data_IF_219039060952
#
_entry.id   IF_219039060952
#
_cell.length_a   1.000
_cell.length_b   1.000
_cell.length_c   1.000
_cell.angle_alpha   90.00
_cell.angle_beta   90.00
_cell.angle_gamma   90.00
#
_symmetry.space_group_name_H-M   'P 1'
#
loop_
_entity.id
_entity.type
_entity.pdbx_description
1 polymer ?
#
# COMPACT_ATOMS: atom_id res chain seq x y z
N UNK A 1 -37.33 9.59 2.10
CA UNK A 1 -36.26 8.80 1.51
C UNK A 1 -36.87 7.62 1.18
N UNK A 2 -36.62 7.13 -0.33
CA UNK A 2 -36.89 6.25 -0.35
C UNK A 2 -35.88 4.56 0.68
N UNK A 3 -36.88 4.19 1.12
CA UNK A 3 -36.78 2.89 2.08
C UNK A 3 -35.87 2.01 1.19
N UNK A 4 -33.93 1.58 2.10
CA UNK A 4 -33.10 0.86 1.63
C UNK A 4 -33.78 -0.42 1.56
N UNK A 5 -33.80 -1.25 0.79
CA UNK A 5 -34.22 -2.73 0.49
C UNK A 5 -33.17 -3.63 0.45
N UNK A 6 -31.72 -3.30 -0.32
CA UNK A 6 -30.77 -4.36 0.02
C UNK A 6 -29.39 -3.50 -0.20
N UNK A 7 -28.83 -3.73 0.24
CA UNK A 7 -27.00 -3.61 1.24
C UNK A 7 -26.55 -4.40 0.55
N UNK A 8 -25.25 -4.15 -0.11
CA UNK A 8 -23.77 -4.89 -0.30
C UNK A 8 -22.66 -4.21 0.77
N UNK A 9 -22.69 -5.46 2.42
CA UNK A 9 -21.71 -4.98 2.56
C UNK A 9 -20.15 -5.45 2.71
N UNK A 10 -19.79 -4.78 2.94
CA UNK A 10 -17.57 -4.76 2.77
C UNK A 10 -18.13 -5.81 4.32
N UNK A 11 -17.36 -6.94 4.16
CA UNK A 11 -17.68 -8.53 5.58
C UNK A 11 -15.96 -8.94 5.73
N UNK A 12 -15.64 -8.30 6.94
CA UNK A 12 -14.23 -9.30 7.09
C UNK A 12 -14.46 -10.61 8.02
N UNK A 13 -15.73 -11.01 8.34
CA UNK A 13 -16.39 -11.82 9.27
C UNK A 13 -15.77 -11.56 11.11
N UNK A 14 -15.07 -10.40 11.04
CA UNK A 14 -14.73 -9.76 12.60
C UNK A 14 -15.72 -9.53 13.16
N UNK A 15 -15.74 -9.36 14.62
CA UNK A 15 -16.89 -9.05 15.41
C UNK A 15 -17.92 -7.33 15.13
N UNK A 16 -16.76 -6.46 14.53
CA UNK A 16 -17.46 -5.61 14.28
C UNK A 16 -18.21 -5.54 12.87
N UNK A 17 -17.96 -6.25 11.79
CA UNK A 17 -18.70 -6.33 10.27
C UNK A 17 -19.67 -7.26 10.81
N UNK A 18 -19.98 -8.20 11.73
CA UNK A 18 -20.49 -9.05 11.85
C UNK A 18 -22.21 -8.57 12.57
N UNK A 19 -21.72 -7.51 13.72
CA UNK A 19 -22.45 -6.86 14.70
C UNK A 19 -23.17 -5.65 13.42
N UNK A 20 -22.54 -5.01 12.33
CA UNK A 20 -23.16 -4.18 11.29
C UNK A 20 -24.02 -5.06 10.33
N UNK A 21 -23.45 -6.19 9.88
CA UNK A 21 -24.77 -7.30 9.41
C UNK A 21 -26.35 -7.16 10.23
N UNK A 22 -26.68 -7.84 11.51
CA UNK A 22 -26.86 -7.62 12.00
C UNK A 22 -27.79 -6.36 11.93
N UNK A 23 -27.34 -5.57 12.45
CA UNK A 23 -27.90 -4.00 12.51
C UNK A 23 -28.60 -3.59 11.00
N UNK A 24 -27.92 -3.60 10.15
CA UNK A 24 -28.26 -3.50 9.08
C UNK A 24 -29.57 -4.02 8.49
N UNK A 25 -29.84 -5.37 8.76
CA UNK A 25 -30.94 -6.44 9.11
C UNK A 25 -32.37 -5.60 10.01
N UNK A 26 -32.01 -5.05 10.83
CA UNK A 26 -32.95 -5.02 12.07
C UNK A 26 -33.03 -3.60 11.53
N UNK A 27 -32.43 -2.20 11.77
CA UNK A 27 -32.72 -0.84 11.61
C UNK A 27 -33.52 -0.89 10.25
N UNK A 28 -32.19 -1.12 9.36
CA UNK A 28 -33.45 -1.00 7.79
C UNK A 28 -34.26 -1.90 7.01
N UNK A 29 -34.17 -2.63 8.17
CA UNK A 29 -35.08 -4.35 7.58
C UNK A 29 -34.85 -4.24 6.46
N UNK A 30 -33.50 -4.46 5.66
CA UNK A 30 -33.22 -4.78 4.79
C UNK A 30 -32.62 -5.96 4.09
N UNK A 31 -32.69 -6.58 3.00
CA UNK A 31 -31.49 -8.03 2.66
C UNK A 31 -30.07 -7.47 2.72
N UNK A 32 -29.57 -8.22 3.34
CA UNK A 32 -28.22 -7.99 2.87
C UNK A 32 -27.04 -8.96 2.56
N UNK A 33 -26.39 -8.16 1.09
CA UNK A 33 -25.63 -9.12 0.18
C UNK A 33 -23.73 -9.16 1.35
N UNK A 34 -23.37 -9.49 1.39
CA UNK A 34 -21.69 -10.15 2.08
C UNK A 34 -20.72 -10.17 0.86
N UNK A 35 -19.86 -9.45 0.70
CA UNK A 35 -18.29 -9.27 0.01
C UNK A 35 -16.96 -9.66 0.82
N UNK A 36 -16.28 -10.00 0.55
CA UNK A 36 -15.18 -10.49 1.13
C UNK A 36 -14.49 -10.40 0.29
N UNK A 37 -13.07 -9.50 0.51
CA UNK A 37 -12.29 -9.81 -0.91
C UNK A 37 -10.66 -10.73 -0.68
N UNK A 38 -10.67 -11.64 -1.07
CA UNK A 38 -9.05 -12.01 -0.94
C UNK A 38 -8.29 -11.70 -1.51
N UNK A 39 -7.15 -10.27 -0.83
CA UNK A 39 -6.36 -10.01 -1.28
C UNK A 39 -4.70 -10.33 -0.34
N UNK A 40 -4.93 -11.73 -0.05
CA UNK A 40 -3.59 -11.90 0.61
C UNK A 40 -3.37 -11.67 1.99
N UNK A 41 -4.45 -11.37 3.01
CA UNK A 41 -4.38 -11.03 4.01
C UNK A 41 -3.99 -12.68 5.16
N UNK A 42 -4.19 -13.45 4.81
CA UNK A 42 -3.48 -14.96 5.20
C UNK A 42 -4.80 -15.75 5.74
N UNK A 43 -5.81 -15.06 6.05
CA UNK A 43 -7.36 -15.82 6.90
C UNK A 43 -7.79 -16.35 5.83
N UNK A 44 -8.01 -17.81 6.58
CA UNK A 44 -9.52 -18.56 5.90
C UNK A 44 -10.61 -17.75 5.60
N UNK A 45 -11.07 -17.78 5.12
CA UNK A 45 -12.08 -17.23 4.12
C UNK A 45 -13.87 -18.20 4.36
N UNK A 46 -13.42 -19.22 4.47
CA UNK A 46 -14.34 -19.85 4.76
C UNK A 46 -15.47 -19.66 6.31
N UNK A 47 -14.80 -19.38 7.01
CA UNK A 47 -15.27 -18.69 8.51
C UNK A 47 -16.02 -17.94 8.25
N UNK A 48 -15.52 -16.88 7.28
CA UNK A 48 -16.45 -15.79 7.16
C UNK A 48 -17.74 -15.92 6.51
N UNK A 49 -17.58 -16.71 5.27
CA UNK A 49 -19.06 -17.40 4.49
C UNK A 49 -19.90 -18.36 5.88
N UNK A 50 -19.36 -19.18 6.76
CA UNK A 50 -19.99 -19.60 7.33
C UNK A 50 -21.00 -19.03 8.55
N UNK A 51 -20.22 -17.94 9.03
CA UNK A 51 -20.86 -16.76 9.94
C UNK A 51 -21.80 -15.81 8.80
N UNK A 52 -21.84 -15.58 8.42
CA UNK A 52 -22.52 -14.93 7.25
C UNK A 52 -23.67 -15.78 6.89
N UNK A 53 -24.03 -16.74 6.03
CA UNK A 53 -24.85 -17.97 6.16
C UNK A 53 -25.52 -17.94 7.50
N UNK A 54 -24.75 -18.24 9.15
CA UNK A 54 -25.35 -17.90 10.05
C UNK A 54 -26.31 -17.04 10.20
N UNK A 55 -26.01 -15.60 9.99
CA UNK A 55 -26.63 -14.36 10.10
C UNK A 55 -28.11 -14.33 9.00
N UNK A 56 -28.44 -15.42 8.30
CA UNK A 56 -29.26 -15.49 7.48
C UNK A 56 -28.81 -14.62 6.08
N UNK A 57 -27.68 -14.46 5.70
CA UNK A 57 -27.14 -13.87 4.27
C UNK A 57 -27.22 -15.19 3.36
N UNK A 58 -28.18 -14.71 2.47
CA UNK A 58 -28.52 -15.23 0.93
C UNK A 58 -27.33 -15.19 0.00
N UNK A 59 -26.61 -14.05 -0.09
CA UNK A 59 -25.86 -13.62 -1.72
C UNK A 59 -24.46 -13.42 -0.93
N UNK A 60 -23.46 -13.93 -0.66
CA UNK A 60 -21.93 -14.07 -0.55
C UNK A 60 -20.91 -13.95 -1.19
N UNK A 61 -20.25 -12.99 -1.34
CA UNK A 61 -19.38 -12.53 -2.34
C UNK A 61 -17.96 -13.34 -1.31
N UNK A 62 -17.16 -14.24 -2.41
CA UNK A 62 -15.93 -14.18 -1.50
C UNK A 62 -14.99 -14.46 -2.72
N UNK A 63 -14.31 -13.08 -3.26
CA UNK A 63 -13.30 -13.62 -4.35
C UNK A 63 -12.14 -12.97 -4.04
N UNK A 64 -11.22 -14.04 -4.64
CA UNK A 64 -9.58 -13.96 -5.05
C UNK A 64 -8.94 -12.61 -6.13
N UNK A 65 -8.79 -11.81 -5.49
CA UNK A 65 -8.08 -10.07 -5.89
C UNK A 65 -7.10 -9.93 -5.66
N UNK A 66 -6.02 -11.24 -5.11
CA UNK A 66 -4.28 -10.69 -5.68
C UNK A 66 -3.82 -10.18 -6.38
N UNK A 67 -4.27 -11.02 -7.58
CA UNK A 67 -3.55 -10.88 -8.71
C UNK A 67 -3.83 -9.36 -9.69
N UNK A 68 -5.36 -9.05 -9.74
CA UNK A 68 -5.59 -7.31 -9.85
C UNK A 68 -5.41 -6.46 -8.80
N UNK A 69 -4.93 -6.96 -7.29
CA UNK A 69 -4.34 -6.08 -6.58
C UNK A 69 -2.84 -5.63 -6.68
N UNK A 70 -2.36 -6.47 -7.30
CA UNK A 70 -0.45 -6.33 -7.45
C UNK A 70 -0.58 -5.79 -8.57
N UNK A 71 -0.89 -6.20 -9.54
CA UNK A 71 -0.95 -5.60 -11.03
C UNK A 71 -1.48 -4.18 -11.32
N UNK A 72 -2.87 -3.83 -10.99
CA UNK A 72 -3.47 -2.82 -11.16
C UNK A 72 -3.61 -1.97 -10.13
N UNK A 73 -2.97 -2.01 -8.78
CA UNK A 73 -3.12 -0.81 -7.97
C UNK A 73 -1.64 -0.88 -7.19
N UNK A 74 -0.90 -2.01 -6.97
CA UNK A 74 0.43 -1.78 -5.88
C UNK A 74 1.43 -1.80 -7.39
N UNK A 75 1.66 -2.55 -8.65
CA UNK A 75 2.62 -2.13 -9.24
C UNK A 75 2.66 -0.94 -10.08
N UNK A 76 1.53 0.04 -10.31
CA UNK A 76 1.58 1.27 -10.73
C UNK A 76 1.59 2.25 -9.65
N UNK A 77 1.55 2.35 -8.40
CA UNK A 77 2.02 2.57 -7.07
C UNK A 77 3.21 2.62 -6.73
N UNK A 78 4.67 1.24 -7.26
CA UNK A 78 5.64 1.43 -7.68
C UNK A 78 6.40 2.03 -8.60
N UNK A 79 5.57 1.74 -9.70
CA UNK A 79 6.17 2.66 -10.51
C UNK A 79 6.66 4.29 -10.49
N UNK A 80 5.61 4.76 -9.40
CA UNK A 80 6.18 6.31 -9.33
C UNK A 80 6.88 6.48 -7.73
N UNK A 81 7.49 5.07 -7.35
CA UNK A 81 8.62 4.88 -6.13
C UNK A 81 7.29 5.67 -4.69
N UNK A 82 6.30 5.22 -4.71
CA UNK A 82 5.50 5.81 -4.11
C UNK A 82 6.12 5.56 -2.49
N UNK A 83 6.08 6.76 -1.51
CA UNK A 83 6.14 6.97 -0.29
C UNK A 83 5.82 7.75 0.62
N UNK A 84 4.77 7.00 1.37
CA UNK A 84 3.98 8.76 2.86
C UNK A 84 4.78 9.10 3.47
N UNK A 85 5.26 10.23 3.77
CA UNK A 85 5.67 10.64 4.44
C UNK A 85 7.45 10.01 4.56
N UNK A 86 7.68 9.95 3.47
CA UNK A 86 9.26 9.24 2.88
C UNK A 86 9.10 7.67 3.60
N UNK A 87 8.35 7.22 3.68
CA UNK A 87 8.84 5.83 4.53
C UNK A 87 7.20 5.07 4.40
N UNK A 88 6.44 5.25 4.46
CA UNK A 88 5.05 3.96 4.32
C UNK A 88 4.76 3.80 2.95
N UNK A 89 4.67 2.28 2.79
CA UNK A 89 4.22 1.88 1.45
C UNK A 89 2.93 2.03 1.12
N UNK A 90 1.86 2.40 2.36
CA UNK A 90 0.68 2.41 1.70
C UNK A 90 -0.30 0.99 1.98
N UNK A 91 0.18 0.29 2.24
CA UNK A 91 -0.41 -1.21 1.81
C UNK A 91 -1.79 -0.90 2.23
N UNK A 92 -2.41 -0.23 3.58
CA UNK A 92 -4.02 -0.25 3.48
C UNK A 92 -4.23 0.13 2.96
N UNK A 93 -3.69 1.59 2.58
CA UNK A 93 -4.58 2.96 1.84
C UNK A 93 -4.40 2.42 0.22
N UNK A 94 -4.11 1.73 -0.05
CA UNK A 94 -3.61 0.88 -1.65
C UNK A 94 -4.97 -0.02 -1.51
N UNK A 95 -5.41 -0.85 -0.91
CA UNK A 95 -6.32 -1.75 -0.66
C UNK A 95 -7.96 -1.35 -0.83
N UNK A 96 -7.97 -0.29 -0.07
CA UNK A 96 -9.25 0.11 -0.27
C UNK A 96 -10.10 0.87 -1.58
N UNK A 97 -9.05 1.30 -2.34
CA UNK A 97 -9.61 1.60 -3.84
C UNK A 97 -10.28 0.50 -4.48
N UNK A 98 -9.76 -0.37 -4.70
CA UNK A 98 -9.91 -2.26 -5.02
C UNK A 98 -11.24 -2.49 -4.52
N UNK A 99 -11.46 -2.50 -2.74
CA UNK A 99 -12.69 -3.21 -2.56
C UNK A 99 -13.72 -2.15 -2.67
N UNK A 100 -13.53 -0.59 -3.25
CA UNK A 100 -14.79 -0.15 -2.93
C UNK A 100 -15.05 -0.36 -4.31
N UNK A 101 -14.08 -0.51 -5.96
CA UNK A 101 -14.79 -0.79 -6.67
C UNK A 101 -15.51 -2.15 -6.78
N UNK A 102 -14.90 -3.25 -6.54
CA UNK A 102 -15.57 -4.39 -6.02
C UNK A 102 -17.21 -4.50 -5.47
N UNK A 103 -16.97 -4.02 -4.28
CA UNK A 103 -18.13 -3.21 -3.24
C UNK A 103 -19.47 -2.61 -4.26
N UNK A 104 -18.68 -1.50 -5.08
CA UNK A 104 -19.73 -0.87 -6.21
C UNK A 104 -20.32 -2.05 -6.97
N UNK A 105 -19.43 -2.50 -7.93
CA UNK A 105 -19.58 -3.65 -8.96
C UNK A 105 -20.79 -4.61 -8.24
N UNK A 106 -20.89 -5.29 -7.37
CA UNK A 106 -21.34 -5.89 -6.75
C UNK A 106 -22.86 -5.41 -6.76
N UNK A 107 -22.83 -3.97 -5.76
CA UNK A 107 -24.06 -3.10 -5.89
C UNK A 107 -24.99 -3.39 -7.04
N UNK A 108 -24.19 -2.72 -7.97
CA UNK A 108 -25.08 -2.45 -9.23
C UNK A 108 -25.40 -3.63 -9.74
N UNK A 109 -24.83 -5.15 -9.59
CA UNK A 109 -25.13 -5.78 -10.35
C UNK A 109 -25.64 -6.90 -10.04
N UNK A 110 -26.23 -6.78 -8.35
CA UNK A 110 -27.17 -7.43 -7.61
C UNK A 110 -28.13 -6.40 -7.54
N UNK A 111 -28.72 -5.39 -7.75
CA UNK A 111 -29.55 -4.28 -7.66
C UNK A 111 -29.43 -3.89 -6.26
N UNK A 112 -28.87 -3.35 -5.52
CA UNK A 112 -28.59 -2.97 -4.42
C UNK A 112 -28.70 -1.47 -4.34
N UNK A 113 -29.37 -1.16 -3.39
CA UNK A 113 -29.83 0.29 -2.72
C UNK A 113 -28.47 1.46 -2.42
N UNK A 114 -27.77 0.20 -1.68
CA UNK A 114 -27.02 1.33 -0.70
C UNK A 114 -25.15 -0.08 -0.18
N UNK A 115 -24.54 0.63 -0.35
CA UNK A 115 -23.30 -0.25 -0.15
C UNK A 115 -22.59 0.32 1.69
N UNK A 116 -22.71 -0.88 2.61
CA UNK A 116 -21.80 -0.25 3.40
C UNK A 116 -20.30 -0.69 4.17
N UNK A 117 -20.15 0.03 4.66
CA UNK A 117 -18.39 -0.24 5.67
C UNK A 117 -18.27 -0.47 6.75
N UNK A 118 -17.27 -1.23 7.90
CA UNK A 118 -17.34 -1.43 8.53
C UNK A 118 -16.06 -0.25 9.38
N UNK A 119 -15.18 0.53 8.61
CA UNK A 119 -14.72 1.96 9.27
C UNK A 119 -14.87 2.86 9.83
N UNK A 120 -14.35 3.09 11.38
CA UNK A 120 -14.76 3.81 11.89
C UNK A 120 -14.30 5.36 11.83
N UNK A 121 -15.48 6.03 12.69
CA UNK A 121 -15.69 7.59 12.35
C UNK A 121 -13.89 8.08 12.48
N UNK A 122 -12.89 7.55 13.03
CA UNK A 122 -11.99 8.43 13.58
C UNK A 122 -10.50 7.80 12.56
N UNK A 123 -10.67 6.76 11.76
CA UNK A 123 -10.16 5.93 10.66
C UNK A 123 -10.09 7.01 9.46
N UNK A 124 -8.99 6.54 8.04
CA UNK A 124 -8.82 6.98 6.86
C UNK A 124 -9.97 6.77 5.98
N UNK A 125 -10.16 5.35 6.38
CA UNK A 125 -10.85 4.05 5.42
C UNK A 125 -12.11 4.72 5.54
N UNK A 126 -12.43 5.32 6.13
CA UNK A 126 -13.90 5.75 5.33
C UNK A 126 -14.09 6.77 4.63
N UNK A 127 -12.82 7.57 4.53
CA UNK A 127 -12.97 8.62 3.69
C UNK A 127 -12.49 8.14 2.28
N UNK A 128 -11.44 6.80 2.70
CA UNK A 128 -10.88 5.59 1.55
C UNK A 128 -11.91 4.89 0.47
N UNK A 129 -12.95 3.94 1.15
CA UNK A 129 -13.91 3.50 1.12
C UNK A 129 -15.32 4.55 0.34
N UNK A 130 -15.54 5.82 0.77
CA UNK A 130 -16.31 6.66 0.33
C UNK A 130 -16.15 7.72 -0.96
N UNK A 131 -14.92 8.24 -0.85
CA UNK A 131 -14.29 8.57 -2.18
C UNK A 131 -14.47 7.97 -3.36
N UNK A 132 -13.77 6.42 -2.88
CA UNK A 132 -13.63 5.74 -4.38
C UNK A 132 -15.66 4.63 -4.65
N UNK A 133 -16.20 4.95 -3.68
CA UNK A 133 -17.32 4.43 -4.26
C UNK A 133 -18.44 6.18 -4.48
N UNK A 134 -17.79 7.16 -4.44
CA UNK A 134 -18.94 8.18 -4.85
C UNK A 134 -18.13 8.47 -6.74
N UNK A 135 -16.47 8.22 -6.67
CA UNK A 135 -16.16 8.60 -8.15
C UNK A 135 -16.14 7.62 -9.01
N UNK A 136 -16.82 6.16 -8.60
CA UNK A 136 -17.36 4.95 -9.70
C UNK A 136 -18.89 5.14 -9.97
N UNK A 137 -19.60 5.19 -8.80
CA UNK A 137 -20.91 5.15 -8.43
C UNK A 137 -22.08 6.95 -7.96
N UNK A 138 -21.55 7.98 -8.87
CA UNK A 138 -21.98 9.58 -7.95
C UNK A 138 -23.23 9.36 -7.15
N UNK A 139 -24.51 8.59 -7.49
CA UNK A 139 -25.40 8.71 -6.57
C UNK A 139 -26.04 7.49 -5.62
N UNK A 140 -24.44 6.14 -5.56
CA UNK A 140 -24.95 5.16 -4.50
C UNK A 140 -24.91 5.90 -3.11
N UNK A 141 -25.91 5.61 -2.55
CA UNK A 141 -26.56 5.89 -0.76
C UNK A 141 -24.91 4.75 -0.47
N UNK A 142 -24.21 5.47 0.66
CA UNK A 142 -23.76 4.54 2.21
C UNK A 142 -24.19 4.75 3.58
N UNK A 143 -24.09 3.70 3.70
CA UNK A 143 -24.74 3.55 5.20
C UNK A 143 -23.00 3.30 5.62
N UNK A 144 -23.12 3.54 6.73
CA UNK A 144 -21.61 3.96 7.59
C UNK A 144 -22.26 3.61 9.07
N UNK A 145 -22.11 2.70 9.51
CA UNK A 145 -22.91 2.55 10.73
C UNK A 145 -22.45 2.81 12.04
N UNK A 146 -20.95 3.42 12.24
CA UNK A 146 -20.09 3.55 13.37
C UNK A 146 -20.59 5.64 13.19
N UNK A 147 -21.29 6.15 12.33
CA UNK A 147 -21.45 7.63 12.95
C UNK A 147 -22.98 7.29 12.72
N UNK A 148 -23.81 6.18 12.97
CA UNK A 148 -25.22 6.66 12.81
C UNK A 148 -25.99 5.45 14.22
N UNK A 149 -24.80 4.10 14.88
CA UNK A 149 -25.49 3.31 15.51
C UNK A 149 -25.06 4.15 17.06
N UNK A 150 -25.83 3.43 18.06
CA UNK A 150 -25.49 4.28 19.61
C UNK A 150 -24.32 3.05 20.13
N UNK A 151 -24.08 2.17 19.71
CA UNK A 151 -22.90 1.66 19.62
C UNK A 151 -21.05 1.98 20.23
N UNK A 152 -20.90 2.42 21.20
CA UNK A 152 -19.34 3.72 21.35
C UNK A 152 -18.19 2.45 22.02
N UNK A 153 -19.10 1.73 22.90
CA UNK A 153 -18.17 0.41 23.38
C UNK A 153 -17.61 -0.58 22.93
N UNK A 154 -16.72 -1.20 22.99
CA UNK A 154 -16.27 -2.30 22.42
C UNK A 154 -17.50 -3.31 23.87
N UNK A 155 -17.74 -3.05 25.06
CA UNK A 155 -18.40 -3.51 25.93
C UNK A 155 -19.82 -3.54 25.01
N UNK A 156 -20.28 -2.29 24.76
CA UNK A 156 -21.77 -2.34 24.26
C UNK A 156 -21.88 -3.10 22.72
N UNK A 157 -21.10 -3.57 21.93
CA UNK A 157 -20.28 -4.10 20.88
C UNK A 157 -20.99 -5.74 21.23
N UNK A 158 -20.02 -6.05 22.26
CA UNK A 158 -19.74 -7.46 22.94
C UNK A 158 -22.34 -8.10 23.44
N UNK A 159 -22.09 -6.88 24.01
CA UNK A 159 -23.86 -7.04 24.23
C UNK A 159 -24.48 -7.18 23.32
N UNK A 160 -24.51 -6.17 22.26
CA UNK A 160 -25.09 -6.18 21.55
C UNK A 160 -24.68 -7.75 20.99
N UNK A 161 -23.89 -8.14 20.31
CA UNK A 161 -23.78 -9.48 20.11
C UNK A 161 -24.53 -10.72 20.81
N UNK A 162 -24.02 -10.85 22.06
CA UNK A 162 -24.72 -11.64 22.87
C UNK A 162 -26.45 -11.98 22.74
N UNK A 163 -26.78 -10.62 22.86
CA UNK A 163 -28.48 -10.63 22.82
C UNK A 163 -28.78 -11.31 21.36
N UNK A 164 -28.04 -10.63 20.11
CA UNK A 164 -28.62 -11.32 18.74
C UNK A 164 -27.86 -12.50 18.69
N UNK A 165 -27.57 -13.75 19.22
CA UNK A 165 -26.53 -14.79 19.48
C UNK A 165 -25.13 -14.58 17.88
N UNK A 166 -24.65 -13.17 17.93
CA UNK A 166 -23.76 -13.29 16.76
C UNK A 166 -22.50 -14.28 17.73
N UNK A 167 -22.42 -15.22 16.75
CA UNK A 167 -21.22 -15.54 17.35
C UNK A 167 -19.88 -15.29 17.38
N UNK A 168 -19.07 -15.27 18.68
CA UNK A 168 -17.57 -14.34 19.00
C UNK A 168 -17.02 -15.28 19.27
N UNK A 169 -15.46 -15.33 18.49
CA UNK A 169 -14.54 -16.30 18.36
C UNK A 169 -14.30 -15.82 19.78
N UNK A 170 -14.07 -16.89 20.72
CA UNK A 170 -12.68 -16.56 22.06
C UNK A 170 -11.74 -16.95 21.38
N UNK A 171 -10.88 -16.22 21.08
CA UNK A 171 -9.18 -16.67 20.08
C UNK A 171 -8.67 -17.36 21.59
N UNK A 172 -8.30 -19.04 21.73
CA UNK A 172 -7.80 -19.09 23.16
C UNK A 172 -6.06 -18.28 22.61
N UNK A 173 -5.76 -17.99 24.35
CA UNK A 173 -4.83 -17.25 24.03
C UNK A 173 -4.57 -15.79 24.56
N UNK A 174 -6.06 -15.18 24.53
CA UNK A 174 -6.36 -13.97 24.68
C UNK A 174 -6.54 -12.87 23.29
N UNK A 175 -7.06 -11.97 23.14
CA UNK A 175 -7.06 -11.01 21.99
C UNK A 175 -5.59 -10.19 22.06
N UNK A 176 -5.39 -10.33 20.54
CA UNK A 176 -4.48 -9.06 20.43
C UNK A 176 -4.74 -7.45 20.92
N UNK A 177 -3.53 -6.85 21.70
CA UNK A 177 -4.40 -5.66 22.14
C UNK A 177 -3.87 -4.99 21.13
N UNK A 178 -3.49 -5.20 19.70
CA UNK A 178 -3.62 -4.15 18.62
C UNK A 178 -4.99 -4.93 17.66
N UNK A 179 -4.75 -3.62 16.69
CA UNK A 179 -5.86 -3.77 15.84
C UNK A 179 -4.71 -3.82 14.55
N UNK A 180 -5.22 -4.75 13.92
CA UNK A 180 -4.32 -5.34 12.78
C UNK A 180 -4.93 -5.21 11.10
N UNK A 181 -4.53 -4.61 10.24
CA UNK A 181 -4.76 -5.09 9.03
C UNK A 181 -3.56 -5.73 8.09
N UNK A 182 -4.05 -6.83 7.16
CA UNK A 182 -3.19 -7.22 6.56
C UNK A 182 -3.61 -7.56 4.78
N UNK A 183 -2.38 -8.10 3.76
CA UNK A 183 -3.02 -7.61 2.60
C UNK A 183 -1.59 -8.25 2.17
N UNK A 184 -1.41 -8.61 0.93
CA UNK A 184 -0.19 -9.32 -0.08
C UNK A 184 1.10 -8.01 0.23
N UNK A 185 0.45 -6.72 0.11
CA UNK A 185 1.82 -5.75 0.55
C UNK A 185 2.21 -5.68 2.17
N UNK A 186 1.34 -5.89 3.02
CA UNK A 186 1.57 -5.46 4.14
C UNK A 186 1.19 -5.99 5.13
N UNK A 187 1.30 -5.53 6.81
CA UNK A 187 0.63 -5.84 7.95
C UNK A 187 0.95 -4.95 8.21
N UNK A 188 0.26 -4.19 8.84
CA UNK A 188 -0.11 -2.52 9.63
C UNK A 188 -0.74 -3.45 11.47
N UNK A 189 -0.03 -2.40 12.23
CA UNK A 189 -0.47 -2.80 13.79
C UNK A 189 -0.50 -1.42 14.29
N UNK A 190 -1.60 -1.36 14.94
CA UNK A 190 -1.95 0.07 16.21
C UNK A 190 -2.45 -0.61 16.77
N UNK A 191 -2.71 0.76 17.95
CA UNK A 191 -3.57 0.71 19.03
C UNK A 191 -2.92 0.08 20.66
N UNK A 192 -3.70 0.18 21.18
CA UNK A 192 -2.91 -0.61 22.50
C UNK A 192 -1.69 -0.21 22.80
N UNK A 193 -0.77 -0.89 23.52
CA UNK A 193 1.22 -0.01 23.72
C UNK A 193 1.37 0.38 22.88
N UNK A 194 1.10 0.40 21.64
CA UNK A 194 1.50 1.34 20.53
C UNK A 194 1.34 2.52 20.72
N UNK A 195 0.21 2.94 21.41
CA UNK A 195 -0.45 4.66 21.68
C UNK A 195 0.25 5.09 22.44
N UNK A 196 1.40 4.91 22.99
CA UNK A 196 2.78 5.26 23.68
C UNK A 196 3.79 5.45 22.82
N UNK A 197 4.42 6.64 21.84
CA UNK A 197 5.35 6.42 21.34
C UNK A 197 6.90 5.93 21.39
N UNK A 198 7.06 6.30 23.32
CA UNK A 198 8.36 5.86 23.68
C UNK A 198 8.43 4.73 24.14
N UNK A 199 7.22 3.96 23.80
CA UNK A 199 7.48 2.32 24.02
C UNK A 199 8.24 1.60 22.98
N UNK A 200 8.64 0.78 22.92
CA UNK A 200 9.20 -0.26 22.19
C UNK A 200 8.92 -1.69 21.26
N UNK A 201 8.17 -1.27 20.32
CA UNK A 201 7.22 -2.35 20.08
C UNK A 201 7.97 -3.97 20.08
N UNK A 202 7.00 -4.82 21.08
CA UNK A 202 7.54 -5.65 21.19
C UNK A 202 7.87 -7.05 20.06
N UNK A 203 8.79 -8.21 20.10
CA UNK A 203 9.08 -8.64 19.11
C UNK A 203 7.89 -9.66 18.40
N UNK A 204 6.92 -9.78 19.33
CA UNK A 204 5.68 -10.64 19.26
C UNK A 204 4.89 -10.16 18.54
N UNK A 205 5.07 -8.79 18.36
CA UNK A 205 4.35 -8.19 17.28
C UNK A 205 4.08 -8.52 15.82
N UNK A 206 5.39 -8.72 15.47
CA UNK A 206 6.12 -9.00 14.17
C UNK A 206 5.63 -10.16 13.91
N UNK A 207 4.69 -10.27 12.78
CA UNK A 207 4.28 -12.13 12.19
C UNK A 207 4.82 -12.76 10.87
N UNK A 208 5.38 -11.76 10.34
CA UNK A 208 5.97 -12.14 9.29
C UNK A 208 7.60 -12.29 9.24
N UNK A 209 8.30 -10.98 9.62
CA UNK A 209 9.70 -10.84 9.46
C UNK A 209 10.07 -11.59 10.75
N UNK A 210 11.51 -12.38 9.85
CA UNK A 210 12.45 -12.88 11.81
C UNK A 210 13.36 -11.77 12.54
N UNK A 211 13.11 -11.80 13.43
CA UNK A 211 13.95 -10.68 14.47
C UNK A 211 15.53 -10.49 13.24
N UNK A 212 16.00 -9.34 13.27
CA UNK A 212 17.37 -9.36 12.14
C UNK A 212 18.62 -10.27 13.27
N UNK A 213 18.33 -10.06 14.14
CA UNK A 213 19.62 -10.76 15.17
C UNK A 213 19.17 -12.04 14.78
N UNK A 214 18.07 -12.75 14.30
CA UNK A 214 17.95 -14.28 14.44
C UNK A 214 17.31 -14.57 12.73
N UNK A 215 17.89 -13.62 11.68
CA UNK A 215 18.30 -13.89 10.71
C UNK A 215 19.17 -14.60 10.09
N UNK A 216 19.66 -15.49 8.83
CA UNK A 216 20.67 -16.37 9.00
C UNK A 216 22.15 -15.49 8.97
N UNK A 217 22.56 -16.06 9.19
CA UNK A 217 24.61 -15.53 9.46
C UNK A 217 24.98 -15.65 7.50
N UNK A 218 24.53 -16.30 7.01
CA UNK A 218 24.87 -16.31 5.43
C UNK A 218 23.82 -15.05 4.27
N UNK A 219 24.29 -14.66 3.85
CA UNK A 219 23.59 -13.44 2.93
C UNK A 219 22.46 -14.41 1.43
N UNK A 220 22.11 -13.12 1.19
CA UNK A 220 20.75 -13.60 0.17
C UNK A 220 21.30 -12.83 -1.16
N UNK A 221 21.46 -13.52 -2.33
CA UNK A 221 21.30 -12.53 -3.24
C UNK A 221 20.08 -13.00 -4.28
N UNK A 222 19.14 -12.17 -4.54
CA UNK A 222 18.36 -11.86 -5.09
C UNK A 222 18.18 -11.29 -6.65
N UNK A 223 18.07 -11.69 -7.66
CA UNK A 223 17.89 -10.95 -9.01
C UNK A 223 16.34 -10.77 -9.12
N UNK A 224 16.31 -9.39 -9.58
CA UNK A 224 15.00 -9.06 -10.19
C UNK A 224 14.86 -8.72 -11.22
N UNK A 225 14.29 -9.26 -12.17
CA UNK A 225 13.89 -8.64 -14.12
C UNK A 225 12.79 -7.95 -13.68
N UNK A 226 12.86 -6.68 -14.85
CA UNK A 226 11.91 -5.34 -15.12
C UNK A 226 11.58 -5.64 -16.12
N UNK A 227 10.17 -5.53 -16.69
CA UNK A 227 9.78 -4.45 -18.33
C UNK A 227 9.04 -3.83 -17.86
N UNK A 228 9.41 -2.39 -18.75
CA UNK A 228 8.13 -1.35 -18.40
C UNK A 228 7.98 -0.76 -17.17
N UNK A 229 8.92 -0.80 -16.25
CA UNK A 229 8.83 -0.88 -15.14
C UNK A 229 8.34 -1.89 -13.59
N UNK A 230 7.59 -2.64 -14.14
CA UNK A 230 7.54 -3.79 -13.57
C UNK A 230 7.62 -5.32 -13.26
N UNK A 231 8.22 -5.70 -12.26
CA UNK A 231 9.12 -6.81 -11.93
C UNK A 231 7.75 -7.84 -12.69
N UNK A 232 8.74 -8.94 -13.22
CA UNK A 232 8.32 -9.80 -13.88
C UNK A 232 9.04 -10.92 -13.62
N UNK A 233 10.04 -11.32 -13.29
CA UNK A 233 11.12 -12.76 -12.84
C UNK A 233 11.29 -12.08 -11.64
N UNK A 234 11.93 -13.55 -10.45
CA UNK A 234 12.51 -13.73 -9.76
C UNK A 234 13.41 -14.65 -9.90
N UNK A 235 14.98 -14.47 -9.68
CA UNK A 235 16.34 -15.51 -9.93
C UNK A 235 16.35 -16.29 -11.55
N UNK A 236 15.94 -15.36 -12.60
CA UNK A 236 15.39 -16.28 -13.76
C UNK A 236 13.78 -16.66 -13.70
N UNK A 237 13.57 -16.85 -13.00
CA UNK A 237 11.37 -17.70 -13.11
C UNK A 237 10.30 -16.30 -13.42
N UNK A 238 9.89 -16.55 -14.01
CA UNK A 238 8.83 -15.95 -14.33
C UNK A 238 7.66 -16.20 -13.36
N UNK A 239 7.06 -15.32 -13.09
CA UNK A 239 6.17 -15.27 -11.89
C UNK A 239 4.95 -14.03 -12.48
N UNK A 240 3.62 -14.39 -12.04
CA UNK A 240 2.34 -13.41 -11.62
C UNK A 240 2.73 -12.49 -10.95
N UNK A 241 1.82 -11.07 -11.20
CA UNK A 241 2.03 -10.17 -10.35
C UNK A 241 2.13 -10.62 -8.79
N UNK A 242 0.85 -11.58 -8.51
CA UNK A 242 1.16 -12.06 -7.00
C UNK A 242 1.72 -12.54 -6.51
N UNK A 243 2.22 -13.47 -7.71
CA UNK A 243 3.52 -14.05 -7.25
C UNK A 243 5.03 -13.33 -6.79
N UNK A 244 4.87 -12.65 -7.64
CA UNK A 244 6.40 -11.68 -7.54
C UNK A 244 6.23 -11.07 -5.99
N UNK A 245 5.51 -11.04 -5.52
CA UNK A 245 5.20 -9.84 -4.19
C UNK A 245 4.80 -10.92 -3.32
N UNK A 246 4.48 -12.12 -3.03
CA UNK A 246 4.55 -13.15 -2.35
C UNK A 246 5.92 -13.85 -2.40
N UNK A 247 6.80 -14.04 -2.99
CA UNK A 247 8.71 -14.46 -3.28
C UNK A 247 9.11 -13.40 -2.40
N UNK A 248 8.62 -12.41 -3.06
CA UNK A 248 10.00 -11.47 -2.16
C UNK A 248 9.58 -11.19 -0.83
N UNK A 249 8.21 -11.48 -0.21
CA UNK A 249 8.25 -11.20 0.89
C UNK A 249 8.61 -12.29 1.77
N UNK A 250 8.15 -13.54 1.44
CA UNK A 250 9.19 -14.79 1.82
C UNK A 250 10.93 -14.78 1.96
N UNK A 251 11.26 -14.22 0.71
CA UNK A 251 12.66 -13.73 1.16
C UNK A 251 12.80 -12.73 2.03
N UNK A 252 12.19 -11.42 1.94
CA UNK A 252 12.71 -10.41 2.67
C UNK A 252 12.22 -10.97 4.28
N UNK A 253 11.14 -11.47 4.31
CA UNK A 253 10.86 -12.29 5.82
C UNK A 253 12.03 -12.80 6.55
N UNK A 254 12.08 -14.29 6.17
CA UNK A 254 13.04 -14.95 6.53
C UNK A 254 14.48 -14.01 6.55
N UNK A 255 15.10 -12.69 6.09
CA UNK A 255 16.44 -12.06 6.36
C UNK A 255 15.86 -10.60 7.33
N UNK A 256 14.84 -10.79 7.78
CA UNK A 256 14.73 -9.60 9.24
C UNK A 256 14.09 -8.10 8.37
N UNK A 257 13.62 -8.49 6.81
CA UNK A 257 13.84 -7.06 6.00
C UNK A 257 12.17 -6.39 6.08
N UNK A 258 12.32 -5.45 6.03
CA UNK A 258 11.02 -4.67 5.70
C UNK A 258 9.90 -4.20 7.31
N UNK A 259 10.41 -4.00 8.45
CA UNK A 259 10.03 -3.65 9.76
C UNK A 259 10.17 -1.76 9.76
N UNK A 260 8.90 -1.66 9.82
CA UNK A 260 8.66 -0.16 9.48
C UNK A 260 8.10 0.72 11.06
N UNK A 261 8.67 1.16 12.10
CA UNK A 261 7.39 1.84 12.85
C UNK A 261 7.49 3.43 13.00
N UNK A 262 6.27 4.41 12.63
CA UNK A 262 6.37 5.50 12.56
C UNK A 262 4.97 6.32 12.99
N UNK A 263 5.25 7.68 13.16
CA UNK A 263 4.20 8.63 13.48
C UNK A 263 4.00 9.55 12.56
N UNK A 264 2.98 8.72 11.61
CA UNK A 264 2.34 9.19 10.46
C UNK A 264 0.96 10.35 10.85
N UNK A 265 0.77 11.27 10.01
CA UNK A 265 -0.02 12.54 9.89
C UNK A 265 -1.82 11.62 9.30
N UNK A 266 -2.57 11.45 10.27
CA UNK A 266 -3.62 11.24 9.69
C UNK A 266 -5.06 12.17 8.66
N UNK A 267 -5.25 11.71 7.61
CA UNK A 267 -6.04 12.69 6.58
C UNK A 267 -7.00 13.16 7.23
N UNK A 268 -7.92 12.78 8.42
CA UNK A 268 -8.59 13.50 9.14
C UNK A 268 -8.15 14.58 10.47
N UNK A 269 -6.91 14.14 10.48
CA UNK A 269 -6.24 15.20 11.14
C UNK A 269 -5.85 15.05 12.27
N UNK A 270 -5.50 13.70 12.67
CA UNK A 270 -4.71 13.17 13.90
C UNK A 270 -3.42 12.76 13.67
N UNK A 271 -2.32 13.01 14.83
CA UNK A 271 -1.10 11.48 14.40
C UNK A 271 -2.23 10.51 15.04
N UNK A 272 -1.32 9.56 14.35
CA UNK A 272 -1.33 7.59 14.92
C UNK A 272 0.17 7.32 14.50
N UNK A 273 0.47 6.57 15.36
CA UNK A 273 1.65 5.72 15.48
C UNK A 273 0.80 4.56 14.79
N UNK A 274 2.29 3.39 13.84
CA UNK A 274 1.87 2.45 12.91
C UNK A 274 3.16 1.57 13.18
N UNK A 275 2.91 0.43 13.30
CA UNK A 275 4.19 -0.56 12.66
C UNK A 275 3.37 -1.26 11.63
N UNK A 276 4.62 -1.45 10.96
CA UNK A 276 4.21 -2.22 9.31
C UNK A 276 5.58 -2.73 9.29
N UNK A 277 4.94 -4.59 8.87
CA UNK A 277 5.98 -5.26 8.00
C UNK A 277 5.53 -5.01 6.35
N UNK A 278 6.73 -4.52 5.44
CA UNK A 278 6.24 -4.74 4.01
C UNK A 278 7.69 -5.25 3.68
N UNK A 279 8.36 -6.73 3.81
CA UNK A 279 9.31 -7.25 3.36
C UNK A 279 9.42 -7.05 1.71
N UNK A 280 8.28 -7.58 1.23
CA UNK A 280 8.48 -8.01 -0.59
C UNK A 280 8.39 -6.39 -1.17
N UNK A 281 7.69 -5.42 -0.60
CA UNK A 281 7.38 -4.18 -0.69
C UNK A 281 8.86 -3.11 -0.53
N UNK A 282 9.64 -3.47 0.32
CA UNK A 282 10.97 -3.24 0.34
C UNK A 282 11.83 -3.68 -0.81
N UNK A 283 11.96 -4.89 -0.82
CA UNK A 283 12.76 -5.13 -2.17
C UNK A 283 12.08 -4.56 -2.92
N UNK A 284 11.15 -4.40 -3.62
CA UNK A 284 10.53 -4.19 -5.02
C UNK A 284 10.97 -2.90 -5.37
N UNK A 285 10.97 -1.94 -3.86
CA UNK A 285 11.19 -0.25 -4.25
C UNK A 285 12.48 -0.46 -4.62
N UNK A 286 12.99 -0.92 -3.86
CA UNK A 286 14.30 -0.60 -3.70
C UNK A 286 15.30 -1.02 -4.88
N UNK A 287 14.95 -2.18 -5.53
CA UNK A 287 15.50 -2.86 -6.60
C UNK A 287 14.96 -2.00 -8.34
N UNK A 288 13.84 -1.29 -8.14
CA UNK A 288 13.33 -0.35 -9.23
C UNK A 288 13.90 0.75 -9.37
N UNK A 289 14.16 1.40 -8.17
CA UNK A 289 14.71 2.85 -8.05
C UNK A 289 16.16 2.47 -8.43
N UNK A 290 17.17 1.26 -8.36
CA UNK A 290 18.03 0.84 -8.43
C UNK A 290 18.01 0.70 -10.23
N UNK A 291 17.03 0.54 -10.46
CA UNK A 291 16.79 0.23 -12.40
C UNK A 291 16.94 1.48 -12.97
N UNK A 292 15.92 2.42 -12.39
CA UNK A 292 15.65 3.45 -13.03
C UNK A 292 16.85 4.48 -12.95
N UNK A 293 18.05 3.89 -11.85
CA UNK A 293 18.77 5.16 -11.90
C UNK A 293 20.19 4.61 -13.26
N UNK A 294 19.79 3.78 -14.14
CA UNK A 294 20.72 3.66 -15.10
C UNK A 294 19.32 3.60 -16.63
N UNK A 295 18.63 3.79 -16.36
CA UNK A 295 17.38 3.99 -17.27
C UNK A 295 16.99 5.64 -17.58
N UNK A 296 16.78 5.91 -16.30
CA UNK A 296 16.23 7.40 -16.24
C UNK A 296 16.70 8.55 -16.87
N UNK A 297 16.63 9.56 -18.07
CA UNK A 297 17.23 11.08 -17.58
C UNK A 297 17.02 11.22 -16.70
N UNK A 298 18.20 12.59 -16.34
CA UNK A 298 18.26 13.10 -15.07
C UNK A 298 16.92 14.20 -14.73
N UNK A 299 16.71 14.93 -15.62
CA UNK A 299 15.51 15.69 -15.35
C UNK A 299 14.06 14.66 -15.41
N UNK A 300 14.05 13.89 -15.71
CA UNK A 300 12.97 12.96 -15.47
C UNK A 300 12.66 12.17 -14.65
N UNK A 301 13.74 11.96 -14.04
CA UNK A 301 14.15 11.39 -12.36
C UNK A 301 13.81 12.15 -11.50
N UNK A 302 14.44 13.44 -12.01
CA UNK A 302 13.82 14.51 -10.89
C UNK A 302 12.32 15.14 -10.78
N UNK A 303 12.04 15.57 -11.66
CA UNK A 303 10.35 15.65 -11.61
C UNK A 303 9.68 14.49 -11.15
N UNK A 304 9.88 13.11 -11.49
CA UNK A 304 9.18 11.96 -10.61
C UNK A 304 9.62 12.13 -9.70
N UNK A 305 10.30 12.40 -8.43
CA UNK A 305 10.81 12.07 -7.41
C UNK A 305 9.68 13.28 -6.91
N UNK A 306 9.70 14.79 -7.53
CA UNK A 306 9.20 15.52 -7.22
C UNK A 306 7.63 15.80 -6.95
N UNK A 307 7.37 14.67 -7.79
CA UNK A 307 5.61 14.23 -8.00
C UNK A 307 5.40 13.19 -6.92
N UNK A 308 5.96 12.64 -6.53
CA UNK A 308 6.08 11.28 -5.74
C UNK A 308 5.45 11.83 -4.64
N UNK A 309 5.41 12.43 -3.57
CA UNK A 309 5.06 12.98 -2.34
C UNK A 309 3.22 13.72 -2.61
N UNK A 310 3.28 13.94 -3.93
CA UNK A 310 1.84 14.52 -3.99
C UNK A 310 1.01 13.52 -4.58
N UNK A 311 1.59 12.27 -5.08
CA UNK A 311 1.16 11.01 -5.97
C UNK A 311 0.62 10.40 -4.51
N UNK A 312 1.10 9.95 -3.61
CA UNK A 312 1.60 9.28 -2.33
C UNK A 312 0.14 10.01 -1.32
N UNK A 313 0.60 11.41 -1.34
CA UNK A 313 -0.60 12.06 -0.30
C UNK A 313 -2.16 11.78 -1.30
N UNK A 314 -2.62 11.48 -2.73
CA UNK A 314 -3.68 11.39 -2.85
C UNK A 314 -4.14 9.93 -2.61
N UNK A 315 -3.22 8.72 -2.68
CA UNK A 315 -3.66 7.22 -2.32
C UNK A 315 -3.83 7.26 -0.62
N UNK A 316 -2.96 7.97 -0.07
CA UNK A 316 -3.45 8.21 1.20
C UNK A 316 -4.53 8.85 2.16
N UNK A 317 -5.08 9.55 1.21
CA UNK A 317 -6.36 10.30 1.37
C UNK A 317 -7.33 10.05 1.10
N UNK A 318 -7.68 9.07 0.12
CA UNK A 318 -8.36 8.02 -0.69
C UNK A 318 -9.11 8.46 -2.33
N UNK A 319 -7.84 9.35 -2.76
CA UNK A 319 -8.15 10.05 -4.00
C UNK A 319 -7.76 9.03 -5.57
N UNK A 320 -7.28 7.78 -5.07
CA UNK A 320 -7.39 7.16 -6.15
C UNK A 320 -7.97 7.10 -7.22
N UNK A 321 -9.07 7.05 -7.69
CA UNK A 321 -10.15 7.20 -9.06
C UNK A 321 -9.85 9.00 -9.20
N UNK A 322 -9.09 9.52 -8.32
CA UNK A 322 -9.83 11.10 -8.97
C UNK A 322 -8.81 11.50 -10.55
N UNK A 323 -9.61 12.43 -11.32
CA UNK A 323 -8.61 12.44 -12.28
C UNK A 323 -7.26 13.15 -12.33
N UNK A 324 -6.97 13.59 -11.45
CA UNK A 324 -5.81 14.20 -10.99
C UNK A 324 -4.66 13.13 -10.46
N UNK A 325 -5.29 11.90 -10.04
CA UNK A 325 -4.33 10.89 -9.89
C UNK A 325 -4.16 9.73 -11.01
N UNK A 326 -4.84 10.31 -11.98
CA UNK A 326 -5.08 9.26 -13.10
C UNK A 326 -3.88 10.42 -14.06
N UNK A 327 -4.02 11.51 -14.38
CA UNK A 327 -2.94 12.40 -14.70
C UNK A 327 -1.59 12.15 -14.39
N UNK A 328 -1.18 12.30 -12.96
CA UNK A 328 -0.07 11.52 -12.72
C UNK A 328 0.20 9.81 -13.22
N UNK A 329 -0.41 9.43 -12.91
CA UNK A 329 -0.18 7.62 -13.59
C UNK A 329 0.06 7.56 -15.35
N UNK A 330 -0.41 8.49 -15.43
CA UNK A 330 -0.06 8.87 -17.25
C UNK A 330 1.33 9.08 -17.31
N UNK A 331 1.79 10.18 -16.71
CA UNK A 331 3.29 11.04 -16.74
C UNK A 331 4.23 9.65 -16.14
N UNK A 332 3.60 9.03 -15.02
CA UNK A 332 4.74 8.17 -14.71
C UNK A 332 4.80 7.40 -15.24
N UNK A 333 4.25 6.21 -15.54
CA UNK A 333 3.87 5.42 -16.64
C UNK A 333 4.29 5.38 -18.08
N UNK A 334 4.54 7.00 -18.84
CA UNK A 334 5.23 7.26 -19.92
C UNK A 334 6.86 6.83 -19.13
N UNK A 335 7.04 7.52 -18.17
CA UNK A 335 8.73 7.21 -18.10
C UNK A 335 9.29 5.88 -17.60
N UNK A 336 8.39 4.59 -17.72
CA UNK A 336 8.52 3.71 -17.68
C UNK A 336 8.98 3.07 -19.06
N UNK A 337 8.88 3.49 -20.07
CA UNK A 337 9.14 2.58 -20.98
C UNK A 337 10.41 1.84 -21.44
N UNK A 338 11.12 2.58 -20.41
CA UNK A 338 12.75 2.06 -20.71
C UNK A 338 13.20 1.71 -19.65
N UNK A 339 12.20 1.48 -18.49
CA UNK A 339 12.92 0.90 -16.99
C UNK A 339 13.07 -0.87 -17.50
N UNK A 340 13.54 -1.00 -18.32
CA UNK A 340 13.76 -2.75 -18.37
C UNK A 340 15.56 -2.92 -18.00
N UNK A 341 15.30 -4.56 -17.66
CA UNK A 341 16.27 -4.98 -17.37
C UNK A 341 16.24 -5.86 -15.88
N UNK A 342 17.66 -5.92 -15.06
CA UNK A 342 17.34 -6.56 -13.68
C UNK A 342 18.49 -5.93 -12.55
N UNK A 343 18.01 -6.55 -11.89
CA UNK A 343 18.60 -6.02 -10.19
C UNK A 343 18.81 -7.03 -9.47
N UNK A 344 20.10 -7.04 -8.96
CA UNK A 344 20.69 -7.84 -8.00
C UNK A 344 20.71 -7.31 -6.70
N UNK A 345 19.81 -7.79 -5.83
CA UNK A 345 20.02 -7.38 -4.02
C UNK A 345 20.67 -8.66 -3.72
N UNK A 346 21.27 -8.03 -2.35
CA UNK A 346 22.11 -8.26 -0.88
C UNK A 346 21.01 -8.39 0.06
N UNK A 347 20.25 -9.83 0.89
CA UNK A 347 19.88 -9.59 1.99
C UNK A 347 21.00 -10.23 3.27
N UNK A 348 20.70 -9.31 4.22
CA UNK A 348 21.28 -10.16 5.44
C UNK A 348 21.00 -9.07 6.51
N UNK A 349 20.14 -9.48 7.49
CA UNK A 349 20.01 -9.24 8.97
C UNK A 349 19.36 -7.64 8.85
N UNK A 350 17.94 -7.91 7.98
CA UNK A 350 17.54 -6.67 8.05
C UNK A 350 17.52 -5.20 6.69
N UNK A 351 19.14 -6.10 6.61
CA UNK A 351 19.63 -5.04 5.33
C UNK A 351 19.42 -5.43 4.39
N UNK A 352 18.74 -4.30 3.37
CA UNK A 352 18.98 -4.56 1.68
C UNK A 352 19.96 -3.64 1.06
N UNK A 353 21.17 -4.67 0.36
CA UNK A 353 22.03 -3.61 -0.42
C UNK A 353 21.77 -4.00 -2.19
N UNK A 354 21.78 -2.91 -2.83
CA UNK A 354 21.61 -3.42 -4.30
C UNK A 354 23.59 -3.79 -4.57
N UNK A 355 23.64 -4.49 -5.22
CA UNK A 355 25.00 -5.05 -5.66
C UNK A 355 25.17 -5.44 -6.76
N UNK A 356 24.58 -4.78 -7.83
CA UNK A 356 24.34 -5.26 -9.30
C UNK A 356 23.07 -4.75 -10.26
N UNK A 357 23.76 -3.99 -11.00
CA UNK A 357 22.20 -3.46 -11.85
C UNK A 357 22.56 -3.81 -13.38
N UNK A 358 21.83 -3.95 -14.68
CA UNK A 358 21.71 -4.29 -15.88
C UNK A 358 21.01 -3.74 -16.99
N UNK A 359 21.02 -2.98 -17.71
CA UNK A 359 20.12 -2.57 -18.98
C UNK A 359 20.77 -2.91 -20.00
N UNK A 360 19.94 -2.84 -21.05
CA UNK A 360 20.05 -2.65 -22.68
C UNK A 360 19.83 -1.23 -22.74
N UNK A 361 18.47 -0.93 -21.85
CA UNK A 361 18.19 0.91 -21.94
C UNK A 361 19.17 1.89 -21.06
N UNK A 362 20.32 1.37 -20.62
CA UNK A 362 20.84 2.28 -19.98
C UNK A 362 21.76 3.36 -20.39
N UNK A 363 21.20 4.66 -19.59
CA UNK A 363 21.85 5.80 -19.95
C UNK A 363 23.27 6.00 -19.56
N UNK A 364 23.76 4.92 -18.50
CA UNK A 364 25.10 5.40 -17.91
C UNK A 364 26.41 4.53 -19.21
N UNK A 365 27.00 5.42 -19.77
CA UNK A 365 28.07 4.73 -20.91
C UNK A 365 29.03 5.13 -19.89
N UNK A 366 29.79 3.71 -19.68
CA UNK A 366 31.05 3.28 -18.76
C UNK A 366 32.39 3.79 -19.64
N UNK A 367 32.11 4.52 -21.05
CA UNK A 367 33.08 5.24 -21.92
C UNK A 367 33.72 6.33 -21.60
N UNK A 368 32.39 7.31 -21.17
CA UNK A 368 32.28 8.91 -20.64
C UNK A 368 32.95 9.12 -19.31
N UNK A 369 31.82 7.92 -18.85
CA UNK A 369 31.87 7.66 -17.49
C UNK A 369 33.41 7.17 -16.55
N UNK A 370 34.30 7.47 -17.35
CA UNK A 370 35.67 6.56 -16.45
C UNK A 370 36.21 7.71 -16.23
N UNK A 371 37.63 7.25 -14.94
CA UNK A 371 38.26 8.13 -14.91
C UNK A 371 39.73 7.72 -15.30
N UNK A 372 39.55 6.91 -16.59
CA UNK A 372 40.72 6.27 -17.21
C UNK A 372 40.75 6.87 -18.30
N UNK A 373 41.56 7.22 -19.40
CA UNK A 373 41.36 8.26 -20.94
C UNK A 373 40.20 7.22 -21.55
N UNK A 374 39.13 8.28 -21.58
CA UNK A 374 38.01 7.93 -22.33
C UNK A 374 38.24 8.58 -23.96
N UNK A 375 39.61 8.47 -24.58
CA UNK A 375 40.18 8.59 -25.77
C UNK A 375 39.20 9.88 -27.04
N UNK A 376 39.40 11.11 -25.90
CA UNK A 376 38.07 12.01 -26.41
C UNK A 376 37.00 12.52 -26.16
N UNK A 377 35.89 11.06 -25.73
CA UNK A 377 34.87 10.75 -25.96
C UNK A 377 33.91 12.25 -24.95
N UNK A 378 34.69 13.11 -24.21
CA UNK A 378 34.03 13.90 -23.24
C UNK A 378 35.59 15.01 -23.89
N UNK A 379 35.25 16.05 -23.80
CA UNK A 379 35.79 17.12 -23.79
C UNK A 379 36.13 18.06 -22.25
N UNK A 380 36.52 18.21 -21.47
CA UNK A 380 36.75 18.68 -20.13
C UNK A 380 36.56 19.92 -19.87
N UNK A 381 37.07 21.23 -21.15
CA UNK A 381 37.43 22.51 -21.08
C UNK A 381 35.66 23.14 -21.66
N UNK A 382 35.04 22.19 -22.35
CA UNK A 382 33.89 22.58 -22.27
C UNK A 382 32.95 22.86 -20.73
N UNK A 383 33.38 22.33 -19.98
CA UNK A 383 32.81 22.61 -18.56
C UNK A 383 33.36 24.18 -17.97
N UNK A 384 34.29 24.50 -18.53
CA UNK A 384 34.96 25.85 -18.16
C UNK A 384 33.76 27.03 -18.37
N UNK A 385 33.20 26.91 -19.52
CA UNK A 385 32.11 27.95 -19.98
C UNK A 385 31.01 27.71 -19.12
N UNK A 386 30.62 26.49 -18.70
CA UNK A 386 29.83 25.97 -18.21
C UNK A 386 29.72 26.64 -16.80
N UNK A 387 30.28 26.68 -16.35
CA UNK A 387 30.56 26.58 -14.84
C UNK A 387 30.44 28.08 -14.66
N UNK A 388 31.30 29.20 -16.01
CA UNK A 388 31.71 30.70 -15.76
C UNK A 388 29.96 31.14 -15.62
N UNK A 389 29.39 30.52 -16.66
CA UNK A 389 28.12 30.99 -16.81
C UNK A 389 27.08 30.90 -15.68
N UNK A 390 26.70 29.66 -15.10
CA UNK A 390 26.38 29.17 -14.13
C UNK A 390 26.80 30.09 -12.65
N UNK A 391 28.15 30.07 -12.66
CA UNK A 391 28.28 31.12 -11.40
C UNK A 391 28.12 32.59 -11.66
N UNK A 392 27.89 32.87 -12.73
CA UNK A 392 27.15 34.54 -12.76
C UNK A 392 26.60 35.09 -12.11
N UNK A 393 25.08 34.76 -11.36
CA UNK A 393 24.47 35.15 -10.68
C UNK A 393 24.83 35.06 -9.12
N UNK A 394 25.69 33.96 -8.51
CA UNK A 394 26.48 34.03 -7.52
C UNK A 394 27.82 34.73 -7.27
N UNK A 395 28.60 35.09 -8.28
CA UNK A 395 29.14 36.56 -8.41
C UNK A 395 28.74 37.76 -8.46
N UNK A 396 27.58 38.19 -9.18
CA UNK A 396 26.90 39.34 -8.93
C UNK A 396 26.27 39.33 -7.67
N UNK A 397 25.59 38.32 -6.79
CA UNK A 397 24.96 38.15 -5.59
C UNK A 397 26.29 38.58 -4.51
N UNK A 398 27.14 38.14 -4.53
CA UNK A 398 28.37 38.10 -3.47
C UNK A 398 28.93 39.50 -3.61
N UNK A 399 29.13 40.22 -5.22
CA UNK A 399 29.56 41.59 -4.94
C UNK A 399 28.77 42.41 -4.13
N UNK A 400 27.86 42.14 -4.26
CA UNK A 400 26.54 43.11 -3.61
C UNK A 400 26.31 43.39 -2.06
N UNK A 401 27.16 41.87 -1.97
CA UNK A 401 27.54 41.73 0.06
C UNK A 401 28.93 42.04 0.13
N UNK A 402 29.74 42.39 -0.38
CA UNK A 402 31.24 42.78 -0.08
C UNK A 402 31.13 44.42 -0.10
N UNK A 403 30.15 45.50 -1.15
CA UNK A 403 29.95 46.37 -1.35
C UNK A 403 29.03 47.35 -0.37
N UNK A 404 28.83 46.45 1.05
CA UNK A 404 28.17 47.56 1.81
C UNK A 404 29.27 47.44 2.74
#
# INVERSE_FOLDING_TARGET
>A
MSSVKKVVLAYSGGLDTSIILKWLQEEYGCEVVTFTADIGQGEELEPARAKAEGLGVKEIYIEDLREEFVRDFVFPMFRANTLYEGEYLLGTSIARPLIAKRLVEIAVASGADAISHGATGKGNDQVRFELGAYALQPDIRIIAPWREWTLTSREDMLAYAEHHNIPIERKRGGQSPYSMDANLLHISYEGGPLEDPWIEAEESLWRWTVAPEQAPNIPRYVEIDFRGGDAVAIDGEELSPAGILATLNTLGSAHGVGRLDLVENRYVGMKSRGCYETPGGTLLLKAHRALESLTLDREVAHLKDELMPRYASLIYNGYWWSPERRMLQTMIDASQEWVNGRVRLKLYKGSVAVVGRASADSLFDSKIATFEDDRGAYDQKDASGFIRLNALRMRIAARRRSGG
#
